data_IF_805998216700
#
_entry.id   IF_805998216700
#
_cell.length_a   1.000
_cell.length_b   1.000
_cell.length_c   1.000
_cell.angle_alpha   90.00
_cell.angle_beta   90.00
_cell.angle_gamma   90.00
#
_symmetry.space_group_name_H-M   'P 1'
#
loop_
_entity.id
_entity.type
_entity.pdbx_description
1 polymer ?
#
# COMPACT_ATOMS: atom_id res chain seq x y z
N UNK A 1 0.45 0.99 4.48
CA UNK A 1 1.66 0.37 3.89
C UNK A 1 2.77 1.21 5.22
N UNK A 2 2.09 1.09 6.07
CA UNK A 2 2.82 2.02 7.27
C UNK A 2 3.03 1.50 8.60
N UNK A 3 2.05 1.07 9.15
CA UNK A 3 1.84 0.85 10.66
C UNK A 3 2.38 -0.45 11.12
N UNK A 4 2.41 -1.50 9.87
CA UNK A 4 3.17 -2.87 10.22
C UNK A 4 4.74 -2.43 10.23
N UNK A 5 4.88 -1.67 9.35
CA UNK A 5 6.45 -1.29 8.65
C UNK A 5 6.98 -0.45 10.26
N UNK A 6 6.27 0.52 10.77
CA UNK A 6 6.39 0.71 11.84
C UNK A 6 6.65 -0.01 13.00
N UNK A 7 5.44 -0.97 13.55
CA UNK A 7 5.78 -2.36 14.37
C UNK A 7 7.33 -2.65 14.13
N UNK A 8 7.35 -3.17 13.13
CA UNK A 8 8.46 -4.22 12.72
C UNK A 8 9.95 -3.28 12.98
N UNK A 9 9.86 -2.00 13.36
CA UNK A 9 11.31 -1.14 13.40
C UNK A 9 11.52 -1.73 14.70
N UNK A 10 10.59 -1.70 15.55
CA UNK A 10 10.65 -1.79 17.34
C UNK A 10 12.11 -2.60 17.63
N UNK A 11 12.35 -3.69 17.25
CA UNK A 11 13.79 -4.32 17.16
C UNK A 11 14.93 -4.07 16.94
N UNK A 12 14.63 -2.77 16.26
CA UNK A 12 16.13 -2.15 15.07
C UNK A 12 16.58 -1.33 16.20
N UNK A 13 17.94 -1.15 16.71
CA UNK A 13 18.76 -0.25 17.12
C UNK A 13 19.36 1.10 15.75
N UNK A 14 19.28 0.18 14.41
CA UNK A 14 20.17 1.10 13.71
C UNK A 14 18.67 0.90 12.43
N UNK A 15 18.36 1.96 11.69
CA UNK A 15 17.48 1.79 10.06
C UNK A 15 18.15 2.32 9.01
N UNK A 16 19.05 1.80 8.31
CA UNK A 16 19.71 2.57 7.27
C UNK A 16 18.70 3.09 5.77
N UNK A 17 17.75 1.60 5.54
CA UNK A 17 16.65 1.78 4.49
C UNK A 17 14.99 0.74 4.75
N UNK A 18 14.39 1.51 4.54
CA UNK A 18 13.00 0.38 4.68
C UNK A 18 12.60 0.20 3.00
N UNK A 19 12.13 -1.00 2.64
CA UNK A 19 11.74 -0.84 1.28
C UNK A 19 10.39 -1.40 1.66
N UNK A 20 8.93 -1.49 0.93
CA UNK A 20 7.41 -2.24 1.29
C UNK A 20 7.31 -2.39 -0.06
N UNK A 21 6.43 -3.11 -0.44
CA UNK A 21 6.15 -3.62 -1.94
C UNK A 21 4.85 -4.18 -1.75
N UNK A 22 3.49 -3.56 -1.75
CA UNK A 22 3.02 -4.35 -2.20
C UNK A 22 2.77 -4.84 -3.49
N UNK A 23 2.60 -6.31 -3.86
CA UNK A 23 1.84 -6.55 -5.18
C UNK A 23 0.61 -7.61 -5.36
N UNK A 24 -0.49 -7.39 -5.59
CA UNK A 24 -1.51 -7.58 -5.95
C UNK A 24 -1.87 -8.20 -7.10
N UNK A 25 -2.42 -9.87 -6.47
CA UNK A 25 -3.29 -10.26 -8.37
C UNK A 25 -4.42 -9.18 -8.50
N UNK A 26 -4.39 -8.72 -9.04
CA UNK A 26 -6.23 -7.71 -9.44
C UNK A 26 -7.46 -8.94 -10.10
N UNK A 27 -7.19 -9.92 -10.08
CA UNK A 27 -7.88 -10.96 -11.07
C UNK A 27 -9.34 -11.12 -9.57
N UNK A 28 -8.65 -11.23 -8.47
CA UNK A 28 -10.10 -11.72 -7.55
C UNK A 28 -10.37 -10.53 -7.02
N UNK A 29 -10.19 -9.37 -7.21
CA UNK A 29 -10.74 -7.83 -6.83
C UNK A 29 -11.94 -7.86 -7.88
N UNK A 30 -12.83 -6.61 -6.75
CA UNK A 30 -14.15 -6.40 -7.50
C UNK A 30 -13.75 -5.50 -8.91
N UNK A 31 -14.74 -5.60 -9.72
CA UNK A 31 -14.74 -5.02 -11.27
C UNK A 31 -14.55 -3.92 -10.73
N UNK A 32 -15.10 -2.61 -9.92
CA UNK A 32 -14.73 -1.17 -10.39
C UNK A 32 -12.95 -0.99 -9.63
N UNK A 33 -12.61 -2.03 -8.58
CA UNK A 33 -11.32 -1.40 -8.70
C UNK A 33 -10.17 -2.15 -9.90
N UNK A 34 -10.42 -3.64 -10.72
CA UNK A 34 -9.49 -3.75 -12.27
C UNK A 34 -9.86 -2.54 -13.04
N UNK A 35 -10.85 -2.14 -13.45
CA UNK A 35 -11.42 -0.70 -14.19
C UNK A 35 -10.17 0.92 -13.50
N UNK A 36 -10.55 0.62 -12.13
CA UNK A 36 -9.79 1.83 -11.98
C UNK A 36 -8.04 1.67 -12.22
N UNK A 37 -7.39 0.34 -12.34
CA UNK A 37 -5.91 0.24 -12.70
C UNK A 37 -5.56 0.44 -13.88
N UNK A 38 -6.82 0.56 -14.64
CA UNK A 38 -6.85 0.47 -16.52
C UNK A 38 -7.04 -0.53 -17.13
N UNK A 39 -7.10 -2.12 -16.30
CA UNK A 39 -7.01 -2.66 -16.98
C UNK A 39 -7.97 -3.68 -18.03
N UNK A 40 -7.72 -3.13 -19.36
CA UNK A 40 -7.99 -3.79 -20.49
C UNK A 40 -8.35 -2.44 -21.17
N UNK A 41 -7.41 -1.27 -20.75
CA UNK A 41 -7.30 -0.01 -22.13
C UNK A 41 -5.80 -0.36 -23.21
N UNK A 42 -6.32 0.20 -23.86
CA UNK A 42 -4.45 0.43 -24.42
C UNK A 42 -3.90 1.87 -23.88
N UNK A 43 -2.57 1.39 -24.53
CA UNK A 43 -1.68 2.74 -23.60
C UNK A 43 -2.16 4.10 -23.50
N UNK A 44 -2.25 4.45 -25.05
CA UNK A 44 -3.04 6.30 -25.19
C UNK A 44 -4.78 6.22 -24.14
N UNK A 45 -5.28 5.14 -24.29
CA UNK A 45 -6.31 5.74 -23.50
C UNK A 45 -5.83 5.83 -21.83
N UNK A 46 -5.14 4.99 -21.12
CA UNK A 46 -4.50 4.64 -19.86
C UNK A 46 -4.07 6.17 -19.95
N UNK A 47 -3.00 6.92 -20.16
CA UNK A 47 -2.24 7.77 -20.75
C UNK A 47 -3.68 9.21 -20.47
N UNK A 48 -4.53 9.19 -21.04
CA UNK A 48 -5.51 10.24 -21.36
C UNK A 48 -5.84 10.26 -20.18
N UNK A 49 -6.46 8.93 -19.50
CA UNK A 49 -7.66 8.90 -18.15
C UNK A 49 -6.52 9.68 -17.44
N UNK A 50 -5.28 9.05 -17.20
CA UNK A 50 -4.51 9.74 -16.00
C UNK A 50 -4.66 11.26 -16.12
N UNK A 51 -4.52 11.70 -17.66
CA UNK A 51 -4.11 13.18 -17.78
C UNK A 51 -5.64 14.19 -17.12
N UNK A 52 -6.74 13.17 -17.84
CA UNK A 52 -8.25 13.82 -17.31
C UNK A 52 -8.44 13.39 -15.78
N UNK A 53 -7.71 12.66 -14.92
CA UNK A 53 -7.91 12.64 -13.54
C UNK A 53 -8.80 11.57 -13.38
N UNK A 54 -9.60 10.77 -14.70
CA UNK A 54 -10.43 9.66 -14.49
C UNK A 54 -9.64 8.46 -13.66
N UNK A 55 -8.22 8.03 -13.74
CA UNK A 55 -7.46 7.23 -12.83
C UNK A 55 -6.59 7.98 -12.04
N UNK A 56 -6.13 7.61 -11.08
CA UNK A 56 -5.51 8.62 -9.84
C UNK A 56 -4.35 7.69 -9.25
N UNK A 57 -4.26 6.57 -9.76
CA UNK A 57 -3.35 5.78 -9.46
C UNK A 57 -3.52 4.84 -8.07
N UNK A 58 -2.53 4.67 -7.33
CA UNK A 58 -2.63 4.41 -5.59
C UNK A 58 -2.68 5.72 -5.17
N UNK A 59 -3.71 6.14 -4.02
CA UNK A 59 -3.88 7.51 -3.00
C UNK A 59 -3.46 6.61 -1.86
N UNK A 60 -2.37 7.16 -1.25
CA UNK A 60 -1.79 6.93 0.31
C UNK A 60 -0.48 6.71 0.78
N UNK A 61 0.40 6.41 -1.13
CA UNK A 61 1.76 6.34 -0.56
C UNK A 61 2.88 7.18 0.23
N UNK A 62 2.54 8.66 -0.27
CA UNK A 62 2.71 10.09 0.36
C UNK A 62 2.68 9.82 2.22
N UNK A 63 1.71 9.91 1.94
CA UNK A 63 0.60 9.52 3.92
C UNK A 63 1.65 8.71 4.55
N UNK A 64 1.88 7.52 3.93
CA UNK A 64 2.47 6.08 4.56
C UNK A 64 3.61 6.56 5.11
N UNK A 65 4.71 7.14 3.50
CA UNK A 65 6.23 7.67 4.30
C UNK A 65 6.23 8.96 4.92
N UNK A 66 4.90 9.61 5.50
CA UNK A 66 4.92 10.78 6.06
C UNK A 66 4.67 10.12 7.22
N UNK A 67 3.75 9.22 7.33
CA UNK A 67 3.22 8.31 8.80
C UNK A 67 4.55 7.63 9.40
N UNK A 68 5.63 6.66 8.57
CA UNK A 68 6.57 6.23 8.96
C UNK A 68 7.46 6.89 9.25
N UNK A 69 8.08 8.49 8.77
CA UNK A 69 9.24 9.27 9.14
C UNK A 69 8.60 10.14 10.12
N UNK A 70 7.71 9.92 10.46
CA UNK A 70 6.90 11.01 11.56
C UNK A 70 6.83 9.69 13.25
N UNK A 71 6.77 8.96 13.11
CA UNK A 71 6.86 7.75 13.73
C UNK A 71 8.29 7.83 14.35
N UNK A 72 9.17 7.67 13.29
CA UNK A 72 10.90 7.45 13.44
C UNK A 72 11.42 8.42 13.47
N UNK A 73 10.43 9.26 13.92
CA UNK A 73 11.20 11.26 13.63
C UNK A 73 12.50 11.35 13.12
N UNK A 74 12.46 10.87 11.66
CA UNK A 74 13.31 11.23 10.55
C UNK A 74 12.45 12.53 9.53
N UNK A 75 13.23 13.68 9.71
CA UNK A 75 13.39 14.44 9.20
C UNK A 75 13.90 14.14 7.53
N UNK A 76 12.34 13.71 6.51
CA UNK A 76 12.64 13.86 5.24
C UNK A 76 13.19 15.58 4.61
N UNK A 77 13.90 15.24 4.12
CA UNK A 77 14.09 16.36 2.34
C UNK A 77 12.61 16.94 1.72
N UNK A 78 12.42 15.88 1.30
CA UNK A 78 10.95 15.54 0.63
C UNK A 78 10.78 13.97 0.40
N UNK A 79 9.28 14.26 -0.05
CA UNK A 79 8.85 13.06 -0.84
C UNK A 79 8.53 13.06 -1.62
N UNK A 80 9.16 12.24 -2.95
CA UNK A 80 9.22 12.06 -4.38
C UNK A 80 8.06 10.91 -4.73
N UNK A 81 6.93 11.40 -5.47
CA UNK A 81 5.76 10.10 -6.01
C UNK A 81 6.07 10.25 -6.74
N UNK A 82 6.80 8.89 -8.17
CA UNK A 82 6.84 9.00 -9.11
C UNK A 82 5.35 8.93 -9.93
N UNK A 83 5.50 8.97 -11.44
CA UNK A 83 4.25 8.92 -11.95
C UNK A 83 3.63 7.24 -12.37
N UNK A 84 2.60 7.50 -12.36
CA UNK A 84 1.55 6.13 -12.69
C UNK A 84 2.16 5.09 -14.12
N UNK A 85 3.15 4.44 -13.71
CA UNK A 85 2.84 2.95 -14.73
C UNK A 85 2.13 2.66 -15.41
N UNK A 86 1.83 2.05 -16.19
CA UNK A 86 1.08 1.17 -16.90
C UNK A 86 1.96 -0.73 -16.99
N UNK A 87 1.20 -1.46 -16.56
CA UNK A 87 1.38 -2.56 -16.56
C UNK A 87 0.73 -3.46 -18.07
N UNK A 88 2.00 -3.45 -18.52
CA UNK A 88 1.49 -4.07 -20.20
C UNK A 88 1.29 -5.60 -20.32
N UNK A 89 0.14 -5.92 -20.47
CA UNK A 89 -0.03 -7.68 -20.85
C UNK A 89 0.92 -8.21 -22.18
N UNK A 90 1.56 -9.47 -21.82
CA UNK A 90 2.27 -10.23 -22.64
C UNK A 90 1.10 -11.04 -23.33
N UNK A 91 0.07 -11.07 -22.11
CA UNK A 91 -0.66 -12.64 -22.94
C UNK A 91 -2.25 -12.24 -22.53
N UNK A 92 -2.97 -13.06 -23.02
CA UNK A 92 -4.27 -12.80 -22.69
C UNK A 92 -5.18 -13.02 -21.68
N UNK A 93 -5.60 -12.18 -20.65
CA UNK A 93 -6.12 -12.70 -19.12
C UNK A 93 -7.89 -12.04 -19.55
N UNK A 94 -8.93 -12.30 -19.02
CA UNK A 94 -10.21 -12.91 -18.94
C UNK A 94 -10.16 -12.58 -17.54
N UNK A 95 -11.18 -12.06 -17.17
CA UNK A 95 -11.76 -12.08 -15.85
C UNK A 95 -13.05 -11.89 -15.68
N UNK A 96 -14.03 -11.91 -14.82
CA UNK A 96 -16.01 -11.79 -14.75
C UNK A 96 -15.98 -10.20 -15.41
N UNK A 97 -15.15 -9.55 -15.45
CA UNK A 97 -14.97 -7.61 -15.17
C UNK A 97 -14.21 -7.02 -16.23
N UNK A 98 -13.39 -7.88 -17.17
CA UNK A 98 -12.38 -7.52 -17.94
C UNK A 98 -11.64 -8.31 -19.28
N UNK A 99 -11.72 -7.98 -20.14
CA UNK A 99 -10.69 -8.35 -20.65
C UNK A 99 -9.24 -7.79 -21.25
N UNK A 100 -8.36 -8.35 -21.18
CA UNK A 100 -7.10 -7.60 -21.52
C UNK A 100 -6.33 -8.76 -22.77
N UNK A 101 -6.01 -8.13 -23.76
CA UNK A 101 -4.93 -8.73 -24.93
C UNK A 101 -3.59 -8.23 -24.58
N UNK A 102 -2.54 -8.99 -25.13
CA UNK A 102 -1.76 -8.52 -25.71
C UNK A 102 -1.04 -7.34 -25.96
N UNK A 103 0.14 -6.61 -25.50
CA UNK A 103 -0.21 -4.98 -25.77
C UNK A 103 -0.97 -4.26 -25.32
N UNK A 104 -1.90 -4.48 -24.03
CA UNK A 104 -2.86 -3.90 -23.32
C UNK A 104 -2.42 -3.74 -22.01
N UNK A 105 -3.04 -2.23 -21.84
CA UNK A 105 -2.95 -2.51 -19.72
C UNK A 105 -3.43 -3.43 -19.01
N UNK A 106 -2.71 -4.37 -17.68
CA UNK A 106 -3.54 -5.02 -17.39
C UNK A 106 -3.25 -4.67 -16.14
N UNK A 107 -2.77 -3.57 -15.91
CA UNK A 107 -2.72 -2.72 -14.16
C UNK A 107 -2.11 -1.70 -14.39
N UNK A 108 -1.24 -1.23 -13.06
CA UNK A 108 -0.37 -0.32 -12.83
C UNK A 108 0.76 -0.42 -12.16
N UNK A 109 1.93 0.00 -11.91
CA UNK A 109 2.81 0.76 -10.62
C UNK A 109 2.92 1.83 -10.07
N UNK A 110 3.08 2.28 -9.24
CA UNK A 110 3.57 3.13 -8.84
C UNK A 110 4.44 2.69 -7.70
N UNK A 111 5.05 3.76 -7.96
CA UNK A 111 6.33 4.00 -6.17
C UNK A 111 6.61 5.22 -6.00
N UNK A 112 7.02 5.49 -4.66
CA UNK A 112 7.08 6.79 -3.64
C UNK A 112 8.31 6.54 -2.93
N UNK A 113 9.15 7.43 -2.90
CA UNK A 113 10.23 7.73 -2.35
C UNK A 113 10.52 9.01 -1.25
N UNK A 114 11.29 8.21 0.18
CA UNK A 114 11.21 9.58 1.04
C UNK A 114 12.43 9.75 1.14
N UNK A 115 13.02 11.09 1.14
CA UNK A 115 14.10 11.10 0.74
C UNK A 115 14.84 11.97 1.99
N UNK A 116 16.47 11.41 2.44
CA UNK A 116 16.92 12.40 3.85
C UNK A 116 18.39 12.37 2.98
N UNK A 117 19.27 13.74 3.85
CA UNK A 117 20.41 13.64 3.27
C UNK A 117 20.62 13.83 1.46
N UNK A 118 19.75 13.62 0.78
CA UNK A 118 19.59 13.22 -1.00
C UNK A 118 19.63 12.47 -1.17
N UNK A 119 19.49 11.25 -0.50
CA UNK A 119 19.48 9.47 -0.61
C UNK A 119 17.79 9.00 0.09
N UNK A 120 17.98 7.93 -0.84
CA UNK A 120 16.68 7.13 -0.70
C UNK A 120 16.62 6.65 0.50
N UNK A 121 15.66 6.62 1.93
CA UNK A 121 15.49 6.38 3.67
C UNK A 121 14.17 5.36 3.15
N UNK A 122 13.24 5.28 2.22
CA UNK A 122 11.91 4.56 2.14
C UNK A 122 11.98 4.93 0.79
N UNK A 123 11.02 3.69 0.55
CA UNK A 123 10.96 2.68 -1.00
C UNK A 123 9.36 2.52 -0.85
N UNK A 124 7.92 2.80 -1.22
CA UNK A 124 7.02 2.19 -1.62
C UNK A 124 6.88 1.81 -2.81
N UNK A 125 6.40 0.22 -3.24
CA UNK A 125 6.30 -0.06 -4.55
C UNK A 125 4.56 -0.66 -3.86
N UNK A 126 3.81 0.01 -5.28
CA UNK A 126 2.89 -0.83 -5.11
C UNK A 126 2.40 -1.36 -6.66
N UNK A 127 1.92 -2.24 -6.60
CA UNK A 127 2.15 -3.19 -7.99
C UNK A 127 0.68 -3.75 -7.76
N UNK A 128 -0.25 -3.76 -8.84
CA UNK A 128 -1.58 -4.13 -9.20
C UNK A 128 -1.75 -4.46 -10.19
N UNK A 129 -2.38 -6.14 -11.06
CA UNK A 129 -2.82 -5.90 -12.27
C UNK A 129 -3.09 -7.32 -12.69
N UNK A 130 -4.54 -7.71 -12.92
CA UNK A 130 -5.04 -9.05 -13.68
C UNK A 130 -3.91 -9.56 -14.02
N UNK A 131 -4.42 -11.20 -13.91
CA UNK A 131 -3.11 -12.38 -14.12
C UNK A 131 -1.79 -12.15 -13.34
N UNK A 132 -1.84 -11.59 -12.42
CA UNK A 132 -0.82 -11.52 -11.87
C UNK A 132 -0.19 -13.21 -10.97
N UNK A 133 1.00 -13.41 -11.38
CA UNK A 133 1.04 -14.56 -10.46
C UNK A 133 1.46 -14.96 -9.09
N UNK A 134 1.94 -13.35 -8.67
CA UNK A 134 2.52 -13.02 -7.52
C UNK A 134 1.43 -12.18 -6.93
N UNK A 135 0.87 -12.37 -5.37
CA UNK A 135 0.08 -11.55 -4.56
C UNK A 135 0.91 -11.92 -3.33
N UNK A 136 1.14 -10.64 -2.91
CA UNK A 136 2.24 -10.75 -1.05
C UNK A 136 2.44 -8.48 -0.94
N UNK A 137 2.62 -8.85 -0.09
CA UNK A 137 2.48 -8.18 0.74
C UNK A 137 4.42 -8.04 1.66
N UNK A 138 5.54 -7.20 1.41
CA UNK A 138 6.55 -7.48 1.88
C UNK A 138 7.43 -6.51 2.43
N UNK A 139 8.21 -6.59 3.56
CA UNK A 139 8.69 -5.55 3.95
C UNK A 139 10.04 -5.79 4.71
N UNK A 140 11.01 -4.93 3.63
CA UNK A 140 12.77 -5.41 4.82
C UNK A 140 13.09 -3.77 4.86
N UNK A 141 13.25 -3.93 5.92
CA UNK A 141 14.50 -3.40 7.01
C UNK A 141 15.83 -3.85 6.98
N UNK A 142 16.44 -2.54 6.17
CA UNK A 142 18.07 -2.90 6.14
C UNK A 142 18.63 -1.88 7.68
N UNK A 143 19.22 -2.47 8.13
CA UNK A 143 19.38 -2.16 9.62
C UNK A 143 20.02 -3.26 10.35
N UNK A 144 19.75 -2.69 12.13
CA UNK A 144 20.72 -3.76 12.78
C UNK A 144 19.67 -4.01 13.93
N UNK A 145 18.94 -5.22 14.06
CA UNK A 145 19.08 -6.53 12.96
C UNK A 145 18.45 -5.77 11.83
N UNK A 146 18.62 -6.70 10.66
CA UNK A 146 18.15 -6.69 9.07
C UNK A 146 16.46 -7.28 9.70
N UNK A 147 15.29 -7.22 9.00
CA UNK A 147 14.14 -8.12 8.99
C UNK A 147 13.56 -7.78 7.41
N UNK A 148 13.56 -9.18 7.49
CA UNK A 148 12.62 -9.61 6.16
C UNK A 148 11.54 -9.76 6.55
N UNK A 149 9.88 -9.46 6.34
CA UNK A 149 8.84 -9.76 6.46
C UNK A 149 8.07 -9.38 5.68
N UNK A 150 7.09 -10.74 4.96
CA UNK A 150 6.54 -11.28 4.03
C UNK A 150 5.05 -11.95 4.25
N UNK A 151 3.76 -11.14 3.95
CA UNK A 151 2.63 -11.65 4.07
C UNK A 151 2.59 -12.43 2.10
N UNK A 152 1.70 -13.40 2.22
CA UNK A 152 1.53 -14.14 1.19
C UNK A 152 0.35 -15.17 1.13
N UNK A 153 -0.62 -15.14 0.32
CA UNK A 153 -1.02 -13.85 -0.21
C UNK A 153 -0.94 -12.65 0.69
N UNK A 154 -1.50 -11.10 -0.52
CA UNK A 154 -1.48 -10.19 0.18
C UNK A 154 -2.89 -9.99 1.07
N UNK A 155 -2.51 -9.75 1.77
CA UNK A 155 -4.15 -8.41 2.79
C UNK A 155 -4.99 -8.61 1.97
N UNK A 156 -6.18 -8.88 1.93
CA UNK A 156 -7.14 -8.61 0.90
C UNK A 156 -7.74 -7.11 1.41
N UNK A 157 -7.44 -6.33 0.36
CA UNK A 157 -8.22 -4.63 0.47
C UNK A 157 -9.18 -4.40 1.11
N UNK A 158 -10.03 -5.35 0.85
CA UNK A 158 -11.14 -4.65 0.95
C UNK A 158 -12.11 -5.20 2.30
N UNK A 159 -11.72 -6.58 2.89
CA UNK A 159 -11.66 -7.19 3.91
C UNK A 159 -10.76 -6.65 5.19
N UNK A 160 -9.81 -6.32 4.92
CA UNK A 160 -8.60 -5.45 5.58
C UNK A 160 -8.90 -3.66 6.05
N UNK A 161 -9.62 -3.54 4.94
CA UNK A 161 -10.35 -2.38 5.38
C UNK A 161 -11.26 -2.18 6.45
N UNK A 162 -12.23 -3.37 6.09
CA UNK A 162 -13.69 -3.04 7.50
C UNK A 162 -13.26 -3.50 8.76
N UNK A 163 -11.74 -4.41 8.56
CA UNK A 163 -11.52 -5.03 10.03
C UNK A 163 -11.04 -4.37 10.51
N UNK A 164 -10.25 -3.62 10.23
CA UNK A 164 -9.23 -2.08 10.48
C UNK A 164 -10.58 -1.33 11.17
N UNK A 165 -11.21 -0.85 10.39
CA UNK A 165 -12.20 0.18 11.14
C UNK A 165 -12.83 -0.20 12.48
N UNK A 166 -13.27 -1.76 12.07
CA UNK A 166 -13.86 -2.23 13.62
C UNK A 166 -13.27 -2.01 14.59
N UNK A 167 -11.88 -3.01 14.50
CA UNK A 167 -10.59 -2.77 15.15
C UNK A 167 -10.38 -1.99 16.29
N UNK A 168 -10.73 -0.85 15.80
CA UNK A 168 -10.02 0.54 16.12
C UNK A 168 -11.04 1.77 16.97
N UNK A 169 -12.51 1.33 16.57
CA UNK A 169 -13.05 1.91 17.14
C UNK A 169 -13.17 1.62 19.02
N UNK A 170 -12.93 1.33 19.79
CA UNK A 170 -12.62 0.78 21.13
C UNK A 170 -11.65 1.73 21.39
N UNK A 171 -10.31 1.45 20.76
CA UNK A 171 -8.99 2.42 20.60
C UNK A 171 -9.00 3.69 20.81
N UNK A 172 -10.19 4.30 19.72
CA UNK A 172 -10.40 5.35 18.89
C UNK A 172 -11.05 6.19 20.71
N UNK A 173 -12.52 5.63 20.70
CA UNK A 173 -13.36 6.05 21.75
C UNK A 173 -12.58 6.60 23.03
N UNK A 174 -11.53 6.04 23.27
CA UNK A 174 -10.31 5.65 25.10
C UNK A 174 -9.52 7.08 24.35
N UNK A 175 -8.95 6.97 23.20
CA UNK A 175 -7.62 8.12 22.74
C UNK A 175 -8.48 9.43 23.10
N UNK A 176 -7.02 10.44 23.34
CA UNK A 176 -7.48 11.63 23.79
C UNK A 176 -7.95 12.92 22.27
N UNK A 177 -8.50 13.67 22.89
CA UNK A 177 -9.54 14.57 21.93
C UNK A 177 -8.04 15.51 21.16
N UNK A 178 -8.09 15.13 19.63
CA UNK A 178 -7.15 15.90 18.31
C UNK A 178 -7.34 14.86 17.32
N UNK A 179 -6.41 15.56 16.33
CA UNK A 179 -6.29 14.29 15.08
C UNK A 179 -5.41 13.61 14.90
N UNK A 180 -5.44 12.37 15.17
CA UNK A 180 -4.69 11.40 15.92
C UNK A 180 -4.50 10.56 14.30
N UNK A 181 -3.40 9.81 14.43
CA UNK A 181 -3.08 9.00 13.61
C UNK A 181 -2.88 7.46 14.15
N UNK A 182 -2.35 6.47 13.27
CA UNK A 182 -2.21 5.19 13.46
C UNK A 182 -0.56 5.19 14.79
N UNK A 183 0.38 5.93 14.69
CA UNK A 183 1.02 5.46 15.14
C UNK A 183 0.69 6.56 16.94
N UNK A 184 -0.92 6.79 17.13
CA UNK A 184 -1.03 7.63 18.62
C UNK A 184 -1.99 6.54 19.31
N UNK A 185 -2.23 5.39 18.65
CA UNK A 185 -3.33 4.92 19.20
C UNK A 185 -2.70 3.81 19.50
N UNK A 186 -3.38 2.51 20.22
CA UNK A 186 -2.61 1.65 20.95
C UNK A 186 -2.95 0.63 19.61
N UNK A 187 -1.87 -0.80 19.84
CA UNK A 187 -1.89 -1.42 18.64
C UNK A 187 -3.50 -1.98 17.86
N UNK A 188 -3.49 -2.16 17.13
CA UNK A 188 -4.82 -2.56 16.54
C UNK A 188 -4.47 -4.03 16.23
N UNK A 189 -6.15 -4.42 16.79
CA UNK A 189 -5.89 -6.14 16.90
C UNK A 189 -7.53 -6.50 16.64
N UNK A 190 -7.47 -7.96 16.22
CA UNK A 190 -9.11 -7.91 15.98
C UNK A 190 -9.97 -7.99 17.51
N UNK A 191 -11.06 -7.78 17.27
CA UNK A 191 -12.13 -7.64 18.00
C UNK A 191 -12.91 -9.50 18.25
N UNK A 192 -12.44 -10.26 18.97
CA UNK A 192 -13.09 -11.66 18.93
C UNK A 192 -13.88 -11.82 19.47
N UNK A 193 -14.28 -10.99 21.37
CA UNK A 193 -15.62 -10.87 22.25
C UNK A 193 -16.10 -9.56 22.16
N UNK A 194 -17.26 -9.50 23.18
CA UNK A 194 -18.12 -8.40 22.87
C UNK A 194 -17.27 -7.31 22.94
N UNK A 195 -17.67 -6.28 21.85
CA UNK A 195 -16.92 -5.12 21.78
C UNK A 195 -16.78 -4.30 23.36
N UNK A 196 -17.70 -4.15 23.54
CA UNK A 196 -17.88 -3.61 25.14
C UNK A 196 -16.60 -4.18 26.13
N UNK A 197 -16.24 -5.19 26.11
CA UNK A 197 -15.05 -5.95 27.08
C UNK A 197 -13.97 -4.66 26.70
N UNK A 198 -13.88 -4.08 25.37
CA UNK A 198 -12.88 -3.56 24.74
C UNK A 198 -13.35 -1.99 25.31
N UNK A 199 -14.04 -1.04 25.78
CA UNK A 199 -14.73 0.06 26.00
C UNK A 199 -13.89 0.17 27.48
#
# INVERSE_FOLDING_TARGET
MDTLVITLTAPCIKIEKINVTRHMNASIRRGPFQKKIGAGLTVEEFKNKLYTKEISGHVGLEQSIALIASALKVKLDKILVNEVEPIISDKYVKTEHVEVFPGYVAGLKQVAHGIVNGNIFITLNFIAYVGAVEDYDAIDIIGIPEIHERISPCVHGDWGTISMLINVIPKVIKAPPGLLTMKDITIPHCIISDVRDYL
#
